data_IF_509293164235
#
_entry.id   IF_509293164235
#
_cell.length_a   1.000
_cell.length_b   1.000
_cell.length_c   1.000
_cell.angle_alpha   90.00
_cell.angle_beta   90.00
_cell.angle_gamma   90.00
#
_symmetry.space_group_name_H-M   'P 1'
#
loop_
_entity.id
_entity.type
_entity.pdbx_description
1 polymer ?
#
# COMPACT_ATOMS: atom_id res chain seq x y z
N UNK A 1 -3.53 -5.89 -2.94
CA UNK A 1 -4.25 -4.88 -1.93
C UNK A 1 -5.42 -4.24 -2.71
N UNK A 2 -5.75 -4.25 -1.72
CA UNK A 2 -7.31 -3.40 -2.42
C UNK A 2 -7.89 -2.23 -1.97
N UNK A 3 -6.69 -1.55 -2.01
CA UNK A 3 -6.24 -0.20 -0.60
C UNK A 3 -6.46 -0.48 0.84
N UNK A 4 -6.12 0.62 1.46
CA UNK A 4 -5.67 0.92 3.00
C UNK A 4 -7.15 0.94 3.83
N UNK A 5 -8.83 1.14 3.14
CA UNK A 5 -9.80 0.83 4.10
C UNK A 5 -10.72 -0.17 2.61
N UNK A 6 -11.38 -1.08 3.62
CA UNK A 6 -11.82 -2.52 2.83
C UNK A 6 -13.02 -3.10 4.19
N UNK A 7 -14.00 -2.78 3.42
CA UNK A 7 -15.27 -3.53 3.94
C UNK A 7 -14.61 -4.58 4.50
N UNK A 8 -15.24 -5.12 5.71
CA UNK A 8 -15.31 -6.57 6.43
C UNK A 8 -16.77 -6.86 6.07
N UNK A 9 -16.74 -8.05 4.90
CA UNK A 9 -18.62 -8.31 4.48
C UNK A 9 -19.14 -9.21 5.99
N UNK A 10 -18.43 -9.59 6.77
CA UNK A 10 -19.00 -10.39 7.58
C UNK A 10 -19.97 -9.30 9.21
N UNK A 11 -19.09 -7.88 9.17
CA UNK A 11 -19.66 -6.74 10.11
C UNK A 11 -20.09 -5.33 9.11
N UNK A 12 -20.22 -5.58 7.71
CA UNK A 12 -20.48 -4.30 7.37
C UNK A 12 -20.19 -3.56 7.06
N UNK A 13 -19.11 -2.89 7.78
CA UNK A 13 -18.00 -2.00 7.88
C UNK A 13 -16.73 -1.47 7.62
N UNK A 14 -16.66 -0.82 7.00
CA UNK A 14 -15.36 -0.20 6.77
C UNK A 14 -13.93 -0.23 7.42
N UNK A 15 -12.82 -0.74 7.06
CA UNK A 15 -11.37 -0.96 8.64
C UNK A 15 -10.51 -0.50 7.80
N UNK A 16 -9.23 0.03 8.32
CA UNK A 16 -8.02 0.36 7.62
C UNK A 16 -7.34 -0.95 8.14
N UNK A 17 -6.84 -1.53 7.33
CA UNK A 17 -5.68 -2.72 7.44
C UNK A 17 -4.75 -1.99 7.90
N UNK A 18 -4.10 -0.71 7.84
CA UNK A 18 -2.99 0.40 8.60
C UNK A 18 -3.05 0.03 9.65
N UNK A 19 -4.47 0.33 10.23
CA UNK A 19 -4.02 0.58 12.32
C UNK A 19 -5.16 -0.75 12.46
N UNK A 20 -5.30 -1.13 11.76
CA UNK A 20 -6.18 -2.94 12.18
C UNK A 20 -7.27 -2.69 13.26
N UNK A 21 -8.41 -3.28 12.99
CA UNK A 21 -9.63 -3.52 13.54
C UNK A 21 -9.27 -4.23 14.36
N UNK A 22 -9.41 -4.70 15.93
CA UNK A 22 -9.00 -5.40 16.43
C UNK A 22 -9.68 -6.85 16.61
N UNK A 23 -11.37 -6.83 16.24
CA UNK A 23 -12.26 -7.45 15.74
C UNK A 23 -12.08 -8.71 14.30
N UNK A 24 -10.99 -8.11 13.77
CA UNK A 24 -10.28 -8.61 12.56
C UNK A 24 -9.71 -9.53 12.99
N UNK A 25 -9.42 -11.03 12.81
CA UNK A 25 -8.33 -11.78 12.93
C UNK A 25 -7.40 -11.55 11.44
N UNK A 26 -6.26 -11.35 11.64
CA UNK A 26 -4.99 -11.41 10.18
C UNK A 26 -5.31 -12.47 9.91
N UNK A 27 -4.59 -13.55 10.49
CA UNK A 27 -4.59 -14.91 9.60
C UNK A 27 -5.96 -15.52 9.66
N UNK A 28 -7.28 -15.42 9.27
CA UNK A 28 -8.18 -15.59 8.79
C UNK A 28 -8.68 -14.88 7.94
N UNK A 29 -8.38 -13.77 8.18
CA UNK A 29 -8.54 -12.50 6.88
C UNK A 29 -7.40 -12.67 5.61
N UNK A 30 -6.23 -13.03 6.28
CA UNK A 30 -5.02 -13.70 5.17
C UNK A 30 -4.61 -14.98 5.74
N UNK A 31 -5.01 -15.79 5.22
CA UNK A 31 -4.86 -17.46 5.73
C UNK A 31 -3.53 -18.34 4.72
N UNK A 32 -3.42 -17.66 3.62
CA UNK A 32 -2.21 -18.14 2.89
C UNK A 32 -0.43 -17.92 3.49
N UNK A 33 -0.12 -18.94 3.39
CA UNK A 33 1.70 -18.85 3.53
C UNK A 33 2.11 -17.59 3.52
N UNK A 34 2.76 -16.88 3.80
CA UNK A 34 3.52 -15.40 3.79
C UNK A 34 4.58 -16.10 2.45
N UNK A 35 5.39 -15.08 2.34
CA UNK A 35 6.87 -15.21 1.59
C UNK A 35 7.55 -15.68 3.11
N UNK A 36 7.81 -15.24 3.54
CA UNK A 36 8.40 -15.37 4.84
C UNK A 36 8.87 -16.43 6.06
N UNK A 37 7.33 -17.52 5.98
CA UNK A 37 6.91 -18.08 5.96
C UNK A 37 7.57 -20.10 5.43
N UNK A 38 7.18 -19.44 3.91
CA UNK A 38 7.45 -20.25 2.79
C UNK A 38 9.47 -20.36 2.63
N UNK A 39 10.19 -19.15 2.64
CA UNK A 39 11.34 -19.01 3.42
C UNK A 39 11.70 -20.08 4.63
N UNK A 40 11.18 -19.55 5.74
CA UNK A 40 11.83 -20.53 6.79
C UNK A 40 11.66 -22.16 6.94
N UNK A 41 10.43 -22.54 6.07
CA UNK A 41 10.37 -23.62 5.89
C UNK A 41 11.15 -24.45 5.03
N UNK A 42 12.08 -23.59 4.18
CA UNK A 42 13.03 -23.95 2.88
C UNK A 42 14.29 -23.94 3.95
N UNK A 43 14.54 -23.22 4.50
CA UNK A 43 15.63 -23.36 5.77
C UNK A 43 16.24 -22.43 5.87
N UNK A 44 15.79 -20.97 5.70
CA UNK A 44 16.19 -19.59 4.93
C UNK A 44 16.31 -19.04 6.16
N UNK A 45 17.09 -18.86 7.31
CA UNK A 45 17.15 -17.41 8.55
C UNK A 45 16.46 -16.10 7.91
N UNK A 46 14.92 -15.70 8.63
CA UNK A 46 14.51 -14.91 7.63
C UNK A 46 14.60 -14.00 9.41
N UNK A 47 15.13 -12.40 8.92
CA UNK A 47 14.55 -11.52 9.92
C UNK A 47 14.14 -10.08 9.05
N UNK A 48 13.13 -9.47 9.67
CA UNK A 48 12.13 -8.45 9.33
C UNK A 48 12.83 -6.83 10.22
N UNK A 49 12.84 -6.14 9.66
CA UNK A 49 13.64 -5.04 10.15
C UNK A 49 12.58 -3.49 10.05
N UNK A 50 12.08 -3.40 10.94
CA UNK A 50 11.19 -2.25 11.18
C UNK A 50 10.91 -1.29 12.24
N UNK A 51 10.17 -0.46 12.04
CA UNK A 51 10.05 0.10 13.64
C UNK A 51 9.00 -0.46 14.45
N UNK A 52 8.92 -0.14 15.42
CA UNK A 52 8.81 -1.29 16.92
C UNK A 52 7.17 -1.78 16.68
N UNK A 53 5.99 -0.34 16.49
CA UNK A 53 5.05 -0.84 16.62
C UNK A 53 4.89 -1.79 15.30
N UNK A 54 5.16 -2.41 14.40
CA UNK A 54 5.25 -3.16 13.24
C UNK A 54 4.85 -4.26 13.74
N UNK A 55 5.84 -4.47 15.11
CA UNK A 55 5.71 -5.95 15.60
C UNK A 55 4.76 -6.51 16.71
N UNK A 56 3.61 -7.67 15.74
CA UNK A 56 2.70 -7.85 16.09
C UNK A 56 1.74 -7.22 15.74
N UNK A 57 1.51 -6.30 14.51
CA UNK A 57 0.38 -5.34 14.10
C UNK A 57 -0.16 -6.24 13.35
N UNK A 58 -1.53 -5.55 13.77
CA UNK A 58 -2.59 -6.71 12.67
C UNK A 58 -1.93 -7.11 10.93
N UNK A 59 -1.94 -5.77 10.50
CA UNK A 59 -1.07 -6.10 8.79
C UNK A 59 0.09 -6.62 8.95
N UNK A 60 0.95 -6.56 10.10
CA UNK A 60 2.49 -7.88 9.96
C UNK A 60 1.92 -8.85 10.12
N UNK A 61 0.69 -9.28 11.03
CA UNK A 61 0.26 -10.74 11.08
C UNK A 61 0.05 -11.24 10.09
N UNK A 62 -0.94 -10.37 9.48
CA UNK A 62 -1.42 -10.80 8.07
C UNK A 62 -0.53 -11.14 6.58
N UNK A 63 0.30 -9.87 6.57
CA UNK A 63 0.98 -10.40 5.13
C UNK A 63 2.53 -10.42 5.43
N UNK A 64 3.05 -10.59 6.70
CA UNK A 64 4.78 -10.59 6.90
C UNK A 64 4.54 -11.21 7.90
N UNK A 65 4.11 -12.27 8.28
CA UNK A 65 4.36 -13.55 9.46
C UNK A 65 5.55 -14.44 9.00
N UNK A 66 6.24 -14.77 9.63
CA UNK A 66 7.81 -15.56 9.71
C UNK A 66 8.67 -15.23 10.24
N UNK A 67 10.19 -15.58 10.26
CA UNK A 67 11.14 -15.11 10.85
C UNK A 67 11.00 -14.50 12.06
N UNK A 68 12.21 -13.58 12.26
CA UNK A 68 12.87 -12.85 13.57
C UNK A 68 12.44 -11.00 13.36
N UNK A 69 11.49 -10.49 14.04
CA UNK A 69 11.24 -9.01 13.53
C UNK A 69 12.19 -8.34 14.87
N UNK A 70 12.78 -7.33 14.01
CA UNK A 70 13.83 -6.90 14.60
C UNK A 70 13.56 -4.88 14.76
N UNK A 71 13.06 -4.60 15.78
CA UNK A 71 12.57 -3.20 15.78
C UNK A 71 14.04 -2.25 16.06
N UNK A 72 13.69 -1.40 15.19
CA UNK A 72 15.08 -0.80 14.92
C UNK A 72 14.35 0.81 14.57
N UNK A 73 14.45 2.39 15.11
CA UNK A 73 13.78 3.43 14.70
C UNK A 73 14.65 4.63 13.24
N UNK A 74 15.72 4.12 13.80
CA UNK A 74 16.22 5.24 12.38
C UNK A 74 17.14 4.06 11.84
N UNK A 75 17.40 5.12 10.74
CA UNK A 75 17.72 4.07 9.06
C UNK A 75 19.00 3.64 9.15
N UNK A 76 20.42 4.59 10.19
CA UNK A 76 21.23 3.64 10.15
C UNK A 76 21.08 2.70 11.60
N UNK A 77 20.08 2.51 12.64
CA UNK A 77 20.25 1.24 12.99
C UNK A 77 19.83 0.30 12.53
N UNK A 78 18.80 0.67 11.25
CA UNK A 78 17.70 -0.86 10.53
C UNK A 78 19.56 -0.94 9.92
N UNK A 79 20.05 -0.06 8.98
CA UNK A 79 21.16 -0.79 8.68
C UNK A 79 22.09 -1.89 8.78
N UNK A 80 22.86 -1.21 10.31
CA UNK A 80 23.48 -1.59 11.30
C UNK A 80 22.78 -2.94 11.64
N UNK A 81 21.47 -3.25 11.45
CA UNK A 81 20.59 -4.40 12.29
C UNK A 81 20.40 -5.92 10.93
N UNK A 82 20.84 -4.95 9.89
CA UNK A 82 20.82 -5.32 8.26
C UNK A 82 21.71 -6.22 8.15
N UNK A 83 23.02 -5.63 8.65
CA UNK A 83 24.60 -6.39 8.74
C UNK A 83 24.71 -7.65 9.22
N UNK A 84 24.18 -6.82 10.61
CA UNK A 84 24.39 -8.21 11.74
C UNK A 84 23.60 -9.06 11.43
N UNK A 85 22.46 -9.12 11.00
CA UNK A 85 21.20 -10.18 10.58
C UNK A 85 21.59 -10.87 9.00
N UNK A 86 22.38 -10.32 8.61
CA UNK A 86 23.18 -11.39 6.73
C UNK A 86 24.55 -11.80 7.67
N UNK A 87 25.44 -11.48 8.90
CA UNK A 87 26.09 -12.53 9.26
C UNK A 87 26.01 -13.27 10.36
N UNK A 88 24.53 -13.55 10.60
CA UNK A 88 24.17 -14.41 11.41
C UNK A 88 24.06 -15.47 10.97
N UNK A 89 23.71 -15.68 9.69
CA UNK A 89 23.45 -17.15 8.96
C UNK A 89 24.12 -17.21 7.51
N UNK A 90 24.62 -18.47 7.10
CA UNK A 90 24.72 -18.58 6.13
C UNK A 90 23.90 -18.49 5.28
N UNK A 91 22.49 -18.59 4.83
CA UNK A 91 21.26 -18.59 3.97
C UNK A 91 20.42 -17.61 5.03
N UNK A 92 20.36 -16.41 4.32
CA UNK A 92 19.25 -15.59 5.14
C UNK A 92 18.26 -14.84 4.00
N UNK A 93 17.40 -14.30 4.98
CA UNK A 93 16.58 -13.35 3.56
C UNK A 93 16.28 -12.69 4.75
N UNK A 94 16.77 -10.98 4.43
CA UNK A 94 16.47 -9.82 5.91
C UNK A 94 15.85 -8.89 4.84
N UNK A 95 14.48 -8.68 5.21
CA UNK A 95 13.32 -7.55 4.63
C UNK A 95 14.48 -6.46 5.62
N UNK A 96 14.41 -5.33 4.91
CA UNK A 96 14.18 -4.30 5.93
C UNK A 96 13.33 -2.74 4.81
N UNK A 97 12.80 -2.30 5.86
CA UNK A 97 11.67 -1.25 5.66
C UNK A 97 11.89 -0.09 5.64
N UNK A 98 11.65 0.95 4.73
CA UNK A 98 11.98 2.29 4.95
C UNK A 98 10.79 3.01 4.78
N UNK A 99 9.72 3.68 5.66
CA UNK A 99 8.81 4.33 5.15
C UNK A 99 8.30 6.03 4.88
N UNK A 100 9.60 6.54 5.33
CA UNK A 100 9.93 8.03 5.54
C UNK A 100 9.94 9.28 3.75
N UNK A 101 10.24 8.21 2.83
CA UNK A 101 10.01 8.65 1.85
C UNK A 101 9.14 8.87 1.49
N UNK A 102 7.64 7.69 1.50
CA UNK A 102 6.21 7.64 1.60
C UNK A 102 5.51 8.95 2.17
N UNK A 103 6.09 9.02 3.57
CA UNK A 103 5.70 9.85 4.40
C UNK A 103 6.23 11.15 3.61
N UNK A 104 7.45 11.61 3.54
CA UNK A 104 7.46 13.04 3.22
C UNK A 104 6.87 13.37 2.02
N UNK A 105 6.68 12.67 0.71
CA UNK A 105 5.94 12.96 -0.44
C UNK A 105 4.38 12.65 0.17
N UNK A 106 4.08 12.34 0.82
CA UNK A 106 2.59 12.69 1.45
C UNK A 106 2.03 14.16 1.91
N UNK A 107 3.03 14.42 2.53
CA UNK A 107 3.16 15.81 3.57
C UNK A 107 3.69 16.85 2.73
N UNK A 108 4.78 16.71 1.80
CA UNK A 108 5.26 17.88 0.90
C UNK A 108 4.80 17.45 -0.90
N UNK A 109 4.60 16.82 -1.35
CA UNK A 109 4.98 16.28 -2.54
C UNK A 109 6.06 15.68 -3.19
N UNK A 110 6.14 15.19 -3.74
CA UNK A 110 7.14 14.49 -4.91
C UNK A 110 7.89 15.28 -5.21
N UNK A 111 7.85 16.63 -5.53
CA UNK A 111 8.44 17.35 -6.28
C UNK A 111 9.03 18.66 -5.06
N UNK A 112 9.01 18.26 -3.64
CA UNK A 112 10.22 19.24 -2.79
C UNK A 112 11.12 18.57 -2.94
N UNK A 113 11.78 20.00 -1.86
CA UNK A 113 12.65 19.61 -1.64
C UNK A 113 13.19 18.77 -0.45
N UNK A 114 12.19 18.57 0.48
CA UNK A 114 12.17 17.67 1.34
C UNK A 114 12.31 16.44 1.26
N UNK A 115 11.26 16.12 -0.11
CA UNK A 115 11.74 14.51 -0.46
C UNK A 115 12.83 14.48 -1.43
N UNK A 116 13.38 15.15 -1.97
CA UNK A 116 14.96 15.05 -2.55
C UNK A 116 15.98 15.03 -1.20
N UNK A 117 15.78 15.31 -0.33
CA UNK A 117 16.23 15.32 1.48
C UNK A 117 16.18 13.38 1.57
N UNK A 118 15.39 13.35 1.71
CA UNK A 118 14.20 11.62 2.41
C UNK A 118 15.32 10.90 1.38
N UNK A 119 15.21 11.01 0.39
CA UNK A 119 16.05 9.76 -0.80
C UNK A 119 17.20 9.97 -0.74
N UNK A 120 17.75 11.15 -0.47
CA UNK A 120 19.29 10.97 -0.30
C UNK A 120 19.63 10.52 0.90
N UNK A 121 19.29 10.55 1.76
CA UNK A 121 19.07 9.78 3.18
C UNK A 121 19.39 8.08 2.68
N UNK A 122 18.32 7.66 2.11
CA UNK A 122 18.16 6.13 1.62
C UNK A 122 19.54 6.02 0.93
N UNK A 123 19.69 7.29 -0.07
CA UNK A 123 21.13 6.47 -0.55
C UNK A 123 22.02 6.25 -0.03
N UNK A 124 22.27 7.32 1.45
CA UNK A 124 23.57 6.75 1.78
C UNK A 124 23.16 5.96 2.73
N UNK A 125 22.07 5.57 2.79
CA UNK A 125 21.89 4.22 3.99
C UNK A 125 22.16 2.95 3.41
N UNK A 126 21.69 2.96 1.35
CA UNK A 126 21.89 1.84 1.45
C UNK A 126 23.81 1.44 0.15
N UNK A 127 24.42 2.88 0.36
CA UNK A 127 26.01 2.71 0.49
C UNK A 127 26.48 2.17 1.22
N UNK A 128 26.11 2.92 2.73
CA UNK A 128 26.94 2.40 3.70
C UNK A 128 26.79 0.87 4.16
N UNK A 129 25.11 0.26 3.64
CA UNK A 129 24.70 -1.18 3.82
C UNK A 129 25.58 -1.84 2.41
N UNK A 130 25.58 -1.71 1.44
CA UNK A 130 26.29 -2.36 0.54
C UNK A 130 27.93 -2.30 0.66
N UNK A 131 28.57 -1.30 1.17
CA UNK A 131 29.87 -1.69 1.54
C UNK A 131 30.48 -2.20 2.77
N UNK A 132 29.33 -2.77 3.71
CA UNK A 132 29.80 -3.44 4.71
C UNK A 132 29.19 -4.69 4.73
N UNK A 133 28.26 -5.20 4.11
CA UNK A 133 27.51 -6.70 3.87
C UNK A 133 28.85 -7.56 3.93
N UNK A 134 28.44 -8.79 4.01
CA UNK A 134 29.29 -9.74 3.46
C UNK A 134 29.19 -9.54 1.62
N UNK A 135 30.81 -10.32 1.44
CA UNK A 135 30.69 -9.90 -0.48
C UNK A 135 29.79 -11.82 -0.57
N UNK A 136 29.37 -11.22 -1.69
CA UNK A 136 28.16 -12.26 -2.55
C UNK A 136 26.50 -11.86 -1.74
N UNK A 137 26.64 -11.36 -0.44
CA UNK A 137 25.32 -10.86 -0.48
C UNK A 137 24.90 -10.23 -1.74
N UNK A 138 23.78 -10.75 -2.08
CA UNK A 138 22.72 -10.03 -3.62
C UNK A 138 21.92 -8.89 -2.16
N UNK A 139 21.39 -7.62 -2.87
CA UNK A 139 20.93 -6.57 -2.77
C UNK A 139 20.02 -6.34 -3.16
N UNK A 140 18.79 -5.99 -3.35
CA UNK A 140 17.41 -5.63 -3.72
C UNK A 140 16.56 -4.83 -3.11
N UNK A 141 16.54 -3.24 -3.96
CA UNK A 141 16.20 -2.31 -3.43
C UNK A 141 14.69 -1.99 -4.68
N UNK A 142 13.67 -1.89 -3.88
CA UNK A 142 12.19 -1.70 -4.59
C UNK A 142 11.25 -0.85 -3.50
N UNK A 143 10.33 -0.60 -4.08
CA UNK A 143 9.18 0.10 -3.70
C UNK A 143 7.82 -0.43 -3.87
N UNK A 144 6.83 -0.27 -2.79
CA UNK A 144 5.54 -1.20 -2.87
C UNK A 144 4.77 -0.19 -3.95
N UNK A 145 4.43 1.33 -4.45
CA UNK A 145 4.48 2.20 -5.34
C UNK A 145 5.21 3.32 -5.27
N UNK A 146 4.85 4.35 -6.41
CA UNK A 146 4.96 5.19 -6.71
C UNK A 146 4.30 6.58 -6.01
N UNK A 147 4.19 7.32 -6.81
CA UNK A 147 3.27 8.73 -6.21
C UNK A 147 3.13 9.82 -6.79
N UNK A 148 1.94 10.50 -6.85
CA UNK A 148 1.56 11.95 -7.67
C UNK A 148 1.22 12.83 -6.95
N UNK A 149 1.63 13.97 -7.06
CA UNK A 149 1.04 15.42 -6.10
C UNK A 149 0.10 15.67 -7.12
N UNK A 150 -1.36 15.81 -5.72
CA UNK A 150 -2.60 16.26 -6.65
C UNK A 150 -3.22 17.63 -5.96
N UNK A 151 -3.35 18.14 -6.91
CA UNK A 151 -3.66 19.92 -6.21
C UNK A 151 -4.82 19.80 -5.34
N UNK A 152 -5.53 20.79 -4.62
CA UNK A 152 -6.49 20.34 -3.93
C UNK A 152 -7.58 20.68 -4.98
N UNK A 153 -7.40 21.68 -5.71
CA UNK A 153 -8.92 21.95 -6.57
C UNK A 153 -9.05 21.17 -7.64
N UNK A 154 -8.23 20.08 -7.97
CA UNK A 154 -8.21 19.04 -8.24
C UNK A 154 -8.84 17.26 -7.44
N UNK A 155 -9.54 17.94 -6.77
CA UNK A 155 -9.77 17.03 -5.38
C UNK A 155 -11.52 16.94 -5.55
N UNK A 156 -12.58 15.92 -5.34
CA UNK A 156 -13.63 15.74 -5.33
C UNK A 156 -13.99 15.28 -4.20
N UNK A 157 -15.20 15.96 -3.23
CA UNK A 157 -15.98 15.57 -2.20
C UNK A 157 -16.62 14.69 -2.23
N UNK A 158 -17.10 13.83 -2.18
CA UNK A 158 -18.59 12.91 -2.09
C UNK A 158 -19.54 13.50 -1.56
N UNK A 159 -19.33 13.88 0.05
CA UNK A 159 -20.32 14.50 0.68
C UNK A 159 -20.81 16.04 -0.17
N UNK A 160 -19.78 16.52 -0.43
CA UNK A 160 -20.24 17.37 -1.41
C UNK A 160 -20.87 17.52 -3.12
N UNK A 161 -21.06 16.25 -3.12
CA UNK A 161 -21.46 15.85 -4.93
C UNK A 161 -22.50 14.54 -4.64
N UNK A 162 -24.17 15.46 -4.44
CA UNK A 162 -25.36 14.23 -4.12
C UNK A 162 -24.84 13.60 -5.29
N UNK A 163 -24.92 13.64 -6.57
CA UNK A 163 -25.09 12.52 -7.48
C UNK A 163 -23.93 11.24 -7.42
N UNK A 164 -23.05 11.94 -7.05
CA UNK A 164 -21.97 10.96 -6.69
C UNK A 164 -22.03 10.26 -5.11
N UNK A 165 -22.67 10.65 -4.23
CA UNK A 165 -23.12 10.19 -3.27
C UNK A 165 -24.45 9.11 -3.20
N UNK A 166 -25.26 9.49 -4.26
CA UNK A 166 -26.41 8.88 -4.14
C UNK A 166 -26.34 7.05 -4.99
N UNK A 167 -26.82 6.37 -3.87
CA UNK A 167 -26.58 4.86 -3.80
C UNK A 167 -25.40 4.30 -3.45
N UNK A 168 -24.65 5.00 -2.68
CA UNK A 168 -22.92 4.86 -2.42
C UNK A 168 -23.41 5.24 -0.43
N UNK A 169 -23.08 3.46 -0.58
CA UNK A 169 -23.29 3.04 1.67
C UNK A 169 -21.85 3.70 1.85
N UNK A 170 -20.52 3.19 1.05
CA UNK A 170 -18.90 2.84 2.10
C UNK A 170 -18.34 3.48 0.67
N UNK A 171 -17.39 4.57 0.82
CA UNK A 171 -16.36 4.53 0.16
C UNK A 171 -15.24 3.90 0.65
N UNK A 172 -14.91 3.04 0.03
CA UNK A 172 -13.29 2.71 0.55
C UNK A 172 -11.95 2.68 -0.39
N UNK A 173 -11.27 2.36 -0.38
CA UNK A 173 -9.53 2.28 -0.68
C UNK A 173 -8.82 3.00 -0.63
N UNK A 174 -8.44 3.81 -1.54
CA UNK A 174 -7.15 5.11 -1.92
C UNK A 174 -8.19 6.39 -2.90
N UNK A 175 -7.67 7.57 -1.98
CA UNK A 175 -8.12 8.76 -2.55
C UNK A 175 -8.34 8.91 -4.39
N UNK A 176 -7.31 7.80 -4.86
CA UNK A 176 -7.00 7.96 -6.72
C UNK A 176 -7.40 6.12 -6.65
N UNK A 177 -8.00 5.57 -6.15
CA UNK A 177 -7.91 4.26 -6.46
C UNK A 177 -9.47 3.53 -5.43
N UNK A 178 -10.43 3.97 -5.72
CA UNK A 178 -12.10 3.91 -4.65
C UNK A 178 -12.62 2.68 -5.16
N UNK A 179 -13.32 1.61 -4.29
CA UNK A 179 -13.98 1.18 -3.66
C UNK A 179 -15.50 1.62 -2.88
N UNK A 180 -16.15 1.35 -4.67
CA UNK A 180 -17.90 1.71 -4.34
C UNK A 180 -18.65 0.81 -3.37
N UNK A 181 -19.15 0.87 -2.69
CA UNK A 181 -19.97 -0.39 -1.92
C UNK A 181 -21.34 0.08 -2.02
N UNK A 182 -21.65 -0.28 -2.72
CA UNK A 182 -23.44 0.40 -3.13
C UNK A 182 -24.25 -0.30 -1.92
N UNK A 183 -25.68 0.31 -1.97
CA UNK A 183 -27.07 -0.29 -1.62
C UNK A 183 -27.44 -1.30 -2.51
N UNK A 184 -28.16 -2.12 -1.95
CA UNK A 184 -28.72 -3.50 -2.43
C UNK A 184 -29.16 -2.65 -3.70
N UNK A 185 -29.05 -3.18 -5.39
CA UNK A 185 -29.52 -3.19 -6.21
C UNK A 185 -28.83 -1.40 -7.26
N UNK A 186 -28.31 -0.79 -6.66
CA UNK A 186 -27.63 0.49 -6.76
C UNK A 186 -26.84 0.44 -7.64
N UNK A 187 -25.94 -0.66 -8.02
CA UNK A 187 -25.06 -0.80 -8.46
C UNK A 187 -24.66 -0.32 -9.85
N UNK A 188 -25.93 -0.57 -10.56
CA UNK A 188 -25.95 0.04 -12.28
C UNK A 188 -25.62 1.37 -12.05
N UNK A 189 -27.00 2.68 -11.09
CA UNK A 189 -27.13 3.29 -11.26
C UNK A 189 -25.65 4.51 -10.84
N UNK A 190 -25.35 3.64 -9.91
CA UNK A 190 -23.80 4.46 -9.34
C UNK A 190 -22.59 4.53 -10.66
N UNK A 191 -22.60 3.38 -10.86
CA UNK A 191 -21.68 2.96 -12.76
C UNK A 191 -21.86 3.88 -13.42
N UNK A 192 -23.36 4.38 -13.66
CA UNK A 192 -23.74 5.75 -14.75
C UNK A 192 -23.45 6.64 -14.21
N UNK A 193 -23.92 6.96 -12.88
CA UNK A 193 -23.46 8.61 -12.71
C UNK A 193 -22.00 8.95 -12.44
N UNK A 194 -21.17 7.74 -11.66
CA UNK A 194 -19.69 8.33 -11.65
C UNK A 194 -18.98 8.06 -12.71
N UNK A 195 -19.83 7.56 -14.25
CA UNK A 195 -19.27 7.56 -15.64
C UNK A 195 -19.73 8.59 -16.34
N UNK A 196 -20.52 9.08 -15.90
CA UNK A 196 -21.25 10.56 -16.38
C UNK A 196 -20.20 11.51 -16.04
N UNK A 197 -20.20 11.53 -14.89
CA UNK A 197 -19.69 12.73 -13.83
C UNK A 197 -17.83 12.55 -13.90
N UNK A 198 -17.49 11.71 -13.87
CA UNK A 198 -15.66 11.29 -13.81
C UNK A 198 -15.24 10.61 -14.98
N UNK A 199 -15.68 10.07 -15.90
CA UNK A 199 -15.22 8.72 -17.12
C UNK A 199 -14.19 9.32 -18.22
N UNK A 200 -14.30 10.92 -17.71
CA UNK A 200 -12.95 11.41 -18.27
C UNK A 200 -11.81 12.20 -17.59
N UNK A 201 -11.88 11.24 -16.32
CA UNK A 201 -10.39 11.55 -15.27
C UNK A 201 -10.17 10.17 -14.57
N UNK A 202 -11.25 9.52 -14.70
CA UNK A 202 -11.55 8.33 -13.59
C UNK A 202 -11.91 6.84 -14.51
N UNK A 203 -10.72 5.99 -15.13
CA UNK A 203 -11.08 4.67 -15.02
C UNK A 203 -12.28 4.15 -14.25
N UNK A 204 -13.70 4.47 -14.74
CA UNK A 204 -15.24 3.28 -13.87
C UNK A 204 -15.44 1.90 -14.23
N UNK A 205 -15.28 1.29 -13.45
CA UNK A 205 -16.01 0.09 -13.49
C UNK A 205 -16.53 -1.00 -13.01
N UNK A 206 -17.21 -1.22 -13.39
CA UNK A 206 -18.38 -2.66 -12.50
C UNK A 206 -16.85 -3.91 -11.41
N UNK A 207 -17.24 -3.77 -10.44
CA UNK A 207 -16.83 -5.40 -9.91
C UNK A 207 -16.29 -6.41 -10.68
N UNK A 208 -17.27 -6.87 -11.43
CA UNK A 208 -17.35 -8.59 -12.14
C UNK A 208 -16.46 -7.91 -13.05
N UNK A 209 -16.57 -6.59 -14.22
CA UNK A 209 -15.44 -6.28 -15.38
C UNK A 209 -14.95 -6.26 -14.91
N UNK A 210 -14.04 -5.53 -13.55
CA UNK A 210 -12.43 -5.50 -13.50
C UNK A 210 -11.87 -6.55 -12.68
N UNK A 211 -12.80 -7.80 -12.03
CA UNK A 211 -12.07 -8.86 -11.84
C UNK A 211 -11.96 -10.04 -13.44
N UNK A 212 -12.92 -9.97 -14.02
CA UNK A 212 -12.82 -10.83 -15.02
C UNK A 212 -11.45 -10.18 -16.11
N UNK A 213 -11.05 -8.65 -16.47
CA UNK A 213 -10.40 -7.98 -17.27
C UNK A 213 -8.78 -8.44 -15.99
N UNK A 214 -8.69 -9.05 -15.31
CA UNK A 214 -7.74 -9.41 -14.23
C UNK A 214 -6.88 -8.37 -13.11
N UNK A 215 -7.69 -7.28 -13.39
CA UNK A 215 -7.05 -6.03 -11.94
C UNK A 215 -6.22 -6.93 -10.79
N UNK A 216 -7.52 -7.90 -10.13
CA UNK A 216 -7.25 -8.34 -9.06
C UNK A 216 -6.32 -9.66 -8.74
N UNK A 217 -5.75 -10.36 -10.34
CA UNK A 217 -5.29 -11.26 -10.88
C UNK A 217 -6.58 -12.75 -10.09
N UNK A 218 -6.45 -13.89 -9.68
CA UNK A 218 -7.00 -14.48 -9.45
C UNK A 218 -7.72 -14.05 -8.11
N UNK A 219 -9.01 -14.38 -7.82
CA UNK A 219 -10.03 -13.72 -6.86
C UNK A 219 -11.01 -14.85 -6.36
N UNK A 220 -10.68 -14.99 -5.08
CA UNK A 220 -11.36 -16.40 -4.03
C UNK A 220 -12.49 -15.91 -3.57
N UNK A 221 -13.56 -16.73 -3.79
CA UNK A 221 -15.07 -16.65 -3.76
C UNK A 221 -15.03 -15.90 -2.24
N UNK A 222 -14.45 -15.97 -1.20
CA UNK A 222 -14.10 -15.05 0.01
C UNK A 222 -13.68 -14.13 0.12
N UNK A 223 -12.92 -13.15 -1.30
CA UNK A 223 -12.58 -12.16 -1.09
C UNK A 223 -13.28 -11.11 -2.03
N UNK A 224 -14.04 -11.86 -2.84
CA UNK A 224 -15.15 -11.24 -3.82
C UNK A 224 -15.64 -9.85 -2.99
N UNK A 225 -16.55 -10.20 -2.21
CA UNK A 225 -16.94 -9.09 -1.07
C UNK A 225 -16.63 -8.55 -0.52
N UNK A 226 -14.89 -7.80 -0.61
CA UNK A 226 -14.32 -7.12 0.14
C UNK A 226 -13.81 -5.78 -1.40
N UNK A 227 -14.46 -6.63 -2.43
CA UNK A 227 -14.28 -5.25 -3.58
C UNK A 227 -15.12 -4.94 -3.70
N UNK A 228 -15.33 -3.27 -3.59
CA UNK A 228 -16.56 -2.66 -4.16
C UNK A 228 -17.04 -2.92 -5.06
N UNK A 229 -17.96 -2.66 -5.48
CA UNK A 229 -19.10 -3.01 -6.73
C UNK A 229 -18.90 -2.03 -7.42
N UNK A 230 -18.70 -0.99 -7.94
CA UNK A 230 -17.99 -0.30 -8.55
C UNK A 230 -16.82 0.44 -8.05
N UNK A 231 -16.01 0.37 -8.99
CA UNK A 231 -14.41 0.44 -9.20
C UNK A 231 -14.17 2.02 -9.74
N UNK A 232 -13.38 3.20 -9.16
CA UNK A 232 -13.07 4.13 -9.87
C UNK A 232 -11.89 4.15 -9.45
N UNK A 233 -10.66 4.24 -11.07
CA UNK A 233 -9.33 4.74 -10.64
C UNK A 233 -9.08 5.62 -11.56
N UNK A 234 -7.71 6.57 -11.11
CA UNK A 234 -7.52 7.84 -11.53
C UNK A 234 -6.66 7.12 -12.66
N UNK A 235 -6.94 8.04 -14.08
CA UNK A 235 -6.56 8.13 -14.94
C UNK A 235 -5.57 9.36 -15.30
N UNK A 236 -5.62 10.39 -14.22
CA UNK A 236 -5.47 11.83 -14.50
C UNK A 236 -5.23 12.30 -13.24
N UNK A 237 -4.73 13.72 -12.94
CA UNK A 237 -4.10 14.06 -11.83
C UNK A 237 -5.51 14.74 -11.07
N UNK A 238 -5.91 13.89 -10.65
CA UNK A 238 -7.59 14.02 -10.07
C UNK A 238 -7.26 12.89 -8.38
N UNK A 239 -8.18 12.99 -7.41
CA UNK A 239 -8.76 12.30 -6.17
C UNK A 239 -10.09 12.51 -5.68
N UNK A 240 -10.28 11.37 -5.81
CA UNK A 240 -12.14 11.54 -4.67
C UNK A 240 -11.64 11.23 -3.26
N UNK A 241 -12.20 11.73 -2.33
CA UNK A 241 -12.16 11.30 -0.75
C UNK A 241 -13.69 11.81 -0.06
N UNK A 242 -14.14 11.29 0.71
CA UNK A 242 -15.15 11.48 1.41
C UNK A 242 -15.16 12.00 2.89
N UNK A 243 -15.46 13.39 3.11
CA UNK A 243 -15.40 13.64 4.34
C UNK A 243 -16.14 13.46 5.10
N UNK A 244 -17.20 12.43 5.17
CA UNK A 244 -17.89 12.66 6.15
C UNK A 244 -17.40 11.03 7.17
N UNK A 245 -16.16 10.37 6.39
CA UNK A 245 -15.22 8.96 6.88
C UNK A 245 -13.62 9.10 7.04
N UNK A 246 -13.16 10.28 5.87
CA UNK A 246 -12.44 10.71 6.38
C UNK A 246 -11.41 11.39 7.31
N UNK A 247 -10.59 10.72 7.74
CA UNK A 247 -9.55 11.22 8.66
C UNK A 247 -8.80 12.82 8.11
N UNK A 248 -9.36 13.93 9.32
CA UNK A 248 -8.49 15.24 8.49
C UNK A 248 -7.42 15.54 7.91
N UNK A 249 -6.55 14.62 8.87
CA UNK A 249 -5.48 14.73 8.56
C UNK A 249 -5.12 13.95 6.90
N UNK A 250 -5.65 13.45 6.66
CA UNK A 250 -5.90 12.50 5.12
C UNK A 250 -6.05 13.49 4.22
N UNK A 251 -7.19 14.48 4.59
CA UNK A 251 -7.19 15.48 3.44
C UNK A 251 -6.62 16.53 3.34
N UNK A 252 -5.51 16.55 3.96
CA UNK A 252 -4.53 17.48 3.64
C UNK A 252 -3.03 17.12 3.26
N UNK A 253 -3.14 15.79 2.49
CA UNK A 253 -1.89 15.41 1.78
C UNK A 253 -1.48 15.53 0.37
N UNK A 254 -0.61 16.34 0.27
CA UNK A 254 -0.56 16.43 -1.18
C UNK A 254 0.38 15.55 -2.14
N UNK A 255 1.07 14.38 -1.61
CA UNK A 255 1.16 13.28 -2.63
C UNK A 255 0.02 12.35 -2.22
N UNK A 256 0.12 11.54 -3.33
CA UNK A 256 -1.34 10.67 -3.28
C UNK A 256 -1.04 9.45 -4.19
N UNK A 257 -1.42 8.23 -4.51
CA UNK A 257 -1.12 7.29 -4.97
C UNK A 257 -2.11 6.33 -4.89
N UNK A 258 -2.59 5.17 -5.20
CA UNK A 258 -3.07 3.67 -5.50
C UNK A 258 -3.69 3.84 -7.00
N UNK A 259 -3.57 4.76 -7.87
CA UNK A 259 -4.40 5.06 -9.48
C UNK A 259 -3.28 3.53 -10.30
N UNK A 260 -3.31 3.59 -11.15
CA UNK A 260 -2.45 2.48 -12.64
C UNK A 260 -1.90 3.73 -13.42
N UNK A 261 -1.82 4.95 -13.10
CA UNK A 261 -0.80 5.53 -13.96
C UNK A 261 0.67 5.34 -13.81
N UNK A 262 1.76 5.55 -14.80
CA UNK A 262 3.44 5.13 -14.65
C UNK A 262 3.94 5.70 -13.22
N UNK A 263 3.57 7.05 -12.86
CA UNK A 263 4.02 7.51 -12.10
C UNK A 263 3.74 6.71 -10.57
N UNK A 264 2.82 5.74 -10.54
CA UNK A 264 1.96 5.57 -9.24
C UNK A 264 2.45 3.79 -9.43
N UNK A 265 2.71 3.22 -10.62
CA UNK A 265 2.99 1.42 -11.15
C UNK A 265 4.41 1.41 -11.12
N UNK A 266 5.26 2.18 -11.38
CA UNK A 266 6.55 2.15 -12.03
C UNK A 266 7.44 2.26 -10.62
N UNK A 267 7.76 1.10 -10.48
CA UNK A 267 9.04 1.06 -9.40
C UNK A 267 9.93 1.04 -9.53
N UNK A 268 10.70 1.45 -8.46
CA UNK A 268 12.62 0.68 -9.05
C UNK A 268 12.48 -0.71 -8.21
N UNK A 269 13.37 -0.78 -9.34
CA UNK A 269 14.67 -2.76 -9.44
C UNK A 269 15.59 -2.10 -9.13
N UNK A 270 16.37 -2.42 -8.17
CA UNK A 270 17.98 -1.77 -8.29
C UNK A 270 18.55 -3.04 -7.91
N UNK A 271 19.16 -4.09 -8.38
CA UNK A 271 20.12 -4.90 -7.75
C UNK A 271 21.41 -5.18 -7.84
N UNK A 272 22.33 -5.65 -7.09
CA UNK A 272 23.62 -5.27 -6.77
C UNK A 272 23.64 -6.79 -5.88
N UNK A 273 25.03 -6.57 -5.68
CA UNK A 273 26.15 -7.85 -5.36
C UNK A 273 27.15 -7.46 -4.24
N UNK A 274 26.84 -7.07 -2.93
CA UNK A 274 27.85 -6.65 -2.14
C UNK A 274 29.57 -7.27 -2.26
N UNK A 275 29.91 -6.29 -2.75
CA UNK A 275 31.89 -6.58 -2.91
C UNK A 275 32.23 -7.40 -4.32
N UNK A 276 31.05 -6.74 -5.45
CA UNK A 276 31.97 -6.75 -7.03
C UNK A 276 31.49 -5.06 -7.12
N UNK A 277 32.50 -5.07 -7.95
CA UNK A 277 32.32 -3.09 -8.33
C UNK A 277 31.98 -3.23 -10.08
#
# INVERSE_FOLDING_TARGET
VVGTEVLDPARGVLFSELSWDRAVDPRLWQPLPTVFEQAQAAGISVVRIGPGYFDGSGLTEAVQRGGRFVAAAGLDDRVDAAIAATRSSRRSLVYLYWGDVDKVGHVHGCRSWQWGEALALVDAGLRRLTERLPRGTLVVVTADHGMVDVPFEHRLDVAAEPDLAAGVRHVGGEARALHLYCEPGAAGDVLAAWRERLGDRMEIRARDDAVRDGWFGPVQARVLPRIGDVLAVASSSVAVVDSRTARPEWLSLVGLHGARTPEEQLVPLLVTVAGER
#
